data_IF_827431360704
#
_entry.id   IF_827431360704
#
_cell.length_a   1.000
_cell.length_b   1.000
_cell.length_c   1.000
_cell.angle_alpha   90.00
_cell.angle_beta   90.00
_cell.angle_gamma   90.00
#
_symmetry.space_group_name_H-M   'P 1'
#
loop_
_entity.id
_entity.type
_entity.pdbx_description
1 polymer ?
#
# COMPACT_ATOMS: atom_id res chain seq x y z
N UNK A 1 5.57 -11.04 -21.77
CA UNK A 1 4.47 -10.96 -21.08
C UNK A 1 3.38 -11.91 -20.58
N UNK A 2 3.20 -11.95 -19.86
CA UNK A 2 1.87 -13.10 -18.93
C UNK A 2 0.85 -12.77 -19.25
N UNK A 3 -0.36 -13.18 -19.72
CA UNK A 3 -1.43 -13.02 -19.90
C UNK A 3 -2.73 -13.41 -18.83
N UNK A 4 -3.23 -12.72 -18.31
CA UNK A 4 -4.57 -13.43 -16.78
C UNK A 4 -5.51 -13.41 -18.04
N UNK A 5 -6.09 -13.94 -17.42
CA UNK A 5 -8.23 -14.22 -17.87
C UNK A 5 -8.61 -14.45 -16.46
N UNK A 6 -9.51 -13.27 -16.63
CA UNK A 6 -10.13 -12.89 -15.48
C UNK A 6 -12.05 -12.90 -15.99
N UNK A 7 -13.02 -13.29 -15.08
CA UNK A 7 -14.33 -13.42 -15.31
C UNK A 7 -15.35 -12.32 -14.72
N UNK A 8 -15.74 -11.58 -15.56
CA UNK A 8 -16.53 -10.14 -14.58
C UNK A 8 -17.73 -10.10 -15.70
N UNK A 9 -18.67 -10.08 -14.98
CA UNK A 9 -20.10 -9.00 -15.61
C UNK A 9 -19.72 -8.56 -16.57
N UNK A 10 -20.92 -9.07 -17.55
CA UNK A 10 -20.59 -8.56 -19.12
C UNK A 10 -21.05 -7.00 -19.30
N UNK A 11 -22.06 -6.50 -18.21
CA UNK A 11 -22.27 -5.01 -18.03
C UNK A 11 -21.47 -4.32 -17.64
N UNK A 12 -20.85 -4.72 -16.44
CA UNK A 12 -19.92 -4.33 -15.93
C UNK A 12 -18.49 -4.01 -16.50
N UNK A 13 -18.06 -5.19 -17.64
CA UNK A 13 -16.84 -4.93 -18.55
C UNK A 13 -17.79 -3.94 -19.68
N UNK A 14 -18.71 -3.49 -19.69
CA UNK A 14 -18.89 -2.76 -21.21
C UNK A 14 -18.93 -1.20 -20.16
N UNK A 15 -19.35 -1.16 -19.24
CA UNK A 15 -19.18 -0.15 -18.51
C UNK A 15 -17.84 0.80 -18.65
N UNK A 16 -16.72 -0.55 -18.15
CA UNK A 16 -15.73 -0.28 -17.46
C UNK A 16 -14.77 0.37 -18.66
N UNK A 17 -15.26 -0.28 -20.00
CA UNK A 17 -14.46 0.25 -21.26
C UNK A 17 -15.24 1.41 -21.68
N UNK A 18 -16.66 2.19 -21.29
CA UNK A 18 -16.69 3.47 -21.69
C UNK A 18 -16.23 4.44 -20.67
N UNK A 19 -16.12 3.91 -19.95
CA UNK A 19 -15.45 5.06 -18.57
C UNK A 19 -14.02 5.46 -18.90
N UNK A 20 -13.04 3.82 -19.34
CA UNK A 20 -11.81 4.15 -19.56
C UNK A 20 -11.31 4.80 -21.07
N UNK A 21 -12.15 4.84 -22.01
CA UNK A 21 -12.49 5.46 -23.25
C UNK A 21 -12.87 6.78 -23.39
N UNK A 22 -13.37 7.14 -22.11
CA UNK A 22 -14.03 9.06 -21.74
C UNK A 22 -12.82 9.05 -20.88
N UNK A 23 -12.03 8.45 -20.60
CA UNK A 23 -10.51 9.19 -19.62
C UNK A 23 -9.27 8.73 -20.44
N UNK A 24 -9.89 8.63 -22.02
CA UNK A 24 -8.60 8.73 -23.18
C UNK A 24 -7.45 7.13 -22.81
N UNK A 25 -8.45 6.41 -21.35
CA UNK A 25 -6.82 5.38 -21.68
C UNK A 25 -7.84 4.37 -22.00
N UNK A 26 -7.62 2.84 -21.77
CA UNK A 26 -7.98 1.79 -22.16
C UNK A 26 -8.13 0.82 -20.61
N UNK A 27 -9.16 -0.15 -20.54
CA UNK A 27 -9.30 -1.21 -19.69
C UNK A 27 -8.14 -1.55 -19.04
N UNK A 28 -7.42 -1.84 -20.17
CA UNK A 28 -5.97 -2.87 -19.76
C UNK A 28 -4.76 -2.11 -19.30
N UNK A 29 -4.95 -1.06 -19.62
CA UNK A 29 -3.95 0.09 -18.49
C UNK A 29 -4.36 0.32 -17.41
N UNK A 30 -5.62 0.50 -17.29
CA UNK A 30 -6.10 0.76 -15.39
C UNK A 30 -5.84 -0.72 -14.80
N UNK A 31 -5.93 -1.85 -15.19
CA UNK A 31 -5.77 -2.89 -14.72
C UNK A 31 -4.82 -2.82 -14.48
N UNK A 32 -3.66 -2.58 -15.83
CA UNK A 32 -2.08 -2.51 -15.09
C UNK A 32 -1.02 -1.92 -14.27
N UNK A 33 -2.35 -0.38 -14.01
CA UNK A 33 -1.76 0.04 -13.19
C UNK A 33 -2.00 0.60 -12.19
N UNK A 34 -3.65 -0.46 -11.49
CA UNK A 34 -4.22 -0.80 -10.57
C UNK A 34 -3.43 -1.85 -9.84
N UNK A 35 -2.88 -2.80 -10.58
CA UNK A 35 -2.00 -4.05 -9.90
C UNK A 35 -0.52 -3.49 -9.74
N UNK A 36 -0.12 -2.88 -10.76
CA UNK A 36 1.32 -1.80 -10.38
C UNK A 36 1.27 -1.00 -8.89
N UNK A 37 -0.30 -0.27 -8.63
CA UNK A 37 -0.52 0.23 -7.29
C UNK A 37 -0.25 -0.50 -6.07
N UNK A 38 -0.83 -1.66 -6.13
CA UNK A 38 -1.54 -2.64 -5.61
C UNK A 38 -0.06 -3.63 -4.75
N UNK A 39 0.60 -3.88 -5.79
CA UNK A 39 1.77 -4.66 -5.34
C UNK A 39 2.59 -3.33 -4.52
N UNK A 40 3.12 -2.27 -5.11
CA UNK A 40 3.66 -1.10 -4.22
C UNK A 40 3.33 -0.96 -3.52
N UNK A 41 1.91 -0.81 -2.21
CA UNK A 41 1.13 -0.47 -1.57
C UNK A 41 1.44 -1.67 -0.52
N UNK A 42 1.70 -2.63 -0.70
CA UNK A 42 2.10 -3.94 -0.09
C UNK A 42 3.64 -3.88 -0.12
N UNK A 43 4.45 -3.73 -0.61
CA UNK A 43 5.83 -3.36 -0.56
C UNK A 43 6.00 -2.49 0.72
N UNK A 44 5.28 -1.02 0.32
CA UNK A 44 5.67 0.10 0.84
C UNK A 44 5.65 -0.43 2.66
N UNK A 45 4.52 -0.69 2.59
CA UNK A 45 4.13 -1.42 3.92
C UNK A 45 5.25 -2.04 4.47
N UNK A 46 5.84 -3.16 3.64
CA UNK A 46 6.54 -3.95 3.99
C UNK A 46 7.70 -3.55 4.38
N UNK A 47 8.49 -2.48 3.47
CA UNK A 47 9.70 -1.99 3.58
C UNK A 47 9.68 -1.01 4.88
N UNK A 48 8.51 -0.41 5.20
CA UNK A 48 8.30 0.83 6.30
C UNK A 48 8.62 0.06 7.58
N UNK A 49 7.87 -1.24 7.19
CA UNK A 49 7.86 -2.14 8.66
C UNK A 49 9.50 -2.46 8.99
N UNK A 50 9.56 -3.19 8.45
CA UNK A 50 11.08 -3.51 8.29
C UNK A 50 11.86 -2.85 8.59
N UNK A 51 12.16 -1.39 8.27
CA UNK A 51 12.99 -0.46 8.85
C UNK A 51 12.89 -0.05 9.99
N UNK A 52 11.79 0.00 10.42
CA UNK A 52 11.16 0.71 12.31
C UNK A 52 11.63 -0.84 12.76
N UNK A 53 11.28 -1.93 12.19
CA UNK A 53 11.60 -3.09 13.42
C UNK A 53 12.76 -3.23 13.43
N UNK A 54 14.13 -2.66 12.70
CA UNK A 54 15.38 -2.52 12.24
C UNK A 54 15.98 -1.75 13.15
N UNK A 55 15.68 -0.56 13.05
CA UNK A 55 15.46 0.71 13.61
C UNK A 55 15.44 0.43 15.14
N UNK A 56 14.41 0.06 15.94
CA UNK A 56 14.04 -0.67 16.76
C UNK A 56 14.71 -1.87 17.89
N UNK A 57 15.36 -2.52 17.03
CA UNK A 57 16.61 -3.57 17.51
C UNK A 57 17.91 -2.86 17.51
N UNK A 58 18.17 -1.78 16.56
CA UNK A 58 19.33 -1.14 16.89
C UNK A 58 19.41 -0.35 17.81
N UNK A 59 18.28 0.10 18.22
CA UNK A 59 17.86 1.02 19.24
C UNK A 59 18.39 0.65 20.48
N UNK A 60 19.08 0.86 21.66
CA UNK A 60 19.61 0.62 22.85
C UNK A 60 18.77 1.14 23.88
N UNK A 61 17.46 1.64 23.51
CA UNK A 61 16.05 2.16 24.56
C UNK A 61 15.54 1.15 24.78
N UNK A 62 15.59 0.94 26.35
CA UNK A 62 14.51 0.01 27.18
C UNK A 62 13.81 0.74 28.20
N UNK A 63 12.67 0.47 28.01
CA UNK A 63 11.69 1.45 28.90
C UNK A 63 12.11 0.42 30.15
N UNK A 64 11.44 -0.70 30.25
CA UNK A 64 11.79 -1.44 31.51
C UNK A 64 10.48 -1.84 31.69
N UNK A 65 10.08 -1.26 33.03
CA UNK A 65 9.31 -1.53 33.94
C UNK A 65 8.80 0.19 33.87
N UNK A 66 9.44 1.26 33.36
CA UNK A 66 9.13 2.42 33.44
C UNK A 66 8.02 3.33 32.69
N UNK A 67 7.07 3.74 32.66
CA UNK A 67 5.95 3.85 32.29
C UNK A 67 5.84 5.65 32.16
N UNK A 68 6.80 6.26 31.41
CA UNK A 68 6.81 8.04 31.21
C UNK A 68 5.33 8.36 31.09
N UNK A 69 5.09 9.09 31.81
CA UNK A 69 3.52 10.07 31.56
C UNK A 69 3.86 11.30 30.39
N UNK A 70 2.54 11.52 29.77
CA UNK A 70 2.81 12.53 29.02
C UNK A 70 3.50 13.62 29.68
N UNK A 71 3.55 14.42 30.81
CA UNK A 71 3.55 15.54 31.57
C UNK A 71 5.42 15.19 31.45
N UNK A 72 6.00 14.61 31.38
CA UNK A 72 7.43 14.10 31.99
C UNK A 72 8.43 14.37 30.69
N UNK A 73 7.39 14.05 29.65
CA UNK A 73 7.86 14.00 27.95
C UNK A 73 8.05 15.40 27.71
N UNK A 74 7.07 16.33 27.94
CA UNK A 74 6.70 17.55 27.44
C UNK A 74 7.85 18.62 28.33
N UNK A 75 8.54 18.41 29.32
CA UNK A 75 9.22 18.99 30.21
C UNK A 75 11.06 18.96 30.01
N UNK A 76 11.07 18.16 29.36
CA UNK A 76 12.53 17.51 28.78
C UNK A 76 12.87 18.35 27.02
#
# INVERSE_FOLDING_TARGET
>A
MTNVTLSIDEEDLKQARVLALQQGTSLNALIRDYLKSYIGRNQRYQQVTERILKQAEQSKFDSGNRRCTREEIYER
#
